data_IF_354327183682
#
_entry.id   IF_354327183682
#
_cell.length_a   1.000
_cell.length_b   1.000
_cell.length_c   1.000
_cell.angle_alpha   90.00
_cell.angle_beta   90.00
_cell.angle_gamma   90.00
#
_symmetry.space_group_name_H-M   'P 1'
#
loop_
_entity.id
_entity.type
_entity.pdbx_description
1 polymer ?
#
# COMPACT_ATOMS: atom_id res chain seq x y z
N UNK A 1 30.37 29.47 -9.15
CA UNK A 1 29.45 28.63 -8.03
C UNK A 1 28.78 27.69 -8.41
N UNK A 2 29.05 26.83 -7.75
CA UNK A 2 28.56 25.00 -8.26
C UNK A 2 27.29 24.90 -7.69
N UNK A 3 26.69 24.76 -8.52
CA UNK A 3 24.85 24.18 -7.61
C UNK A 3 25.03 22.81 -7.86
N UNK A 4 25.52 21.60 -6.54
CA UNK A 4 25.66 20.23 -6.62
C UNK A 4 23.95 20.38 -6.51
N UNK A 5 23.04 20.52 -7.44
CA UNK A 5 21.74 19.33 -7.15
C UNK A 5 21.92 18.21 -6.80
N UNK A 6 22.13 17.84 -5.40
CA UNK A 6 22.19 16.70 -5.13
C UNK A 6 20.68 16.00 -5.09
N UNK A 7 20.32 15.68 -5.76
CA UNK A 7 18.91 14.72 -6.18
C UNK A 7 19.53 13.43 -4.59
N UNK A 8 18.36 13.96 -3.54
CA UNK A 8 18.47 12.68 -2.19
C UNK A 8 17.95 11.34 -2.66
N UNK A 9 19.04 10.46 -2.35
CA UNK A 9 18.88 9.10 -3.00
C UNK A 9 17.58 8.60 -1.86
N UNK A 10 16.65 8.32 -2.05
CA UNK A 10 15.92 7.58 -1.60
C UNK A 10 15.71 6.23 -1.61
N UNK A 11 16.17 5.65 -0.30
CA UNK A 11 16.04 4.18 -0.17
C UNK A 11 15.05 3.01 -0.79
N UNK A 12 13.68 3.63 -1.69
CA UNK A 12 13.09 2.90 -2.18
C UNK A 12 12.00 2.61 -0.83
N UNK A 13 11.14 1.61 -1.53
CA UNK A 13 10.52 0.64 -0.40
C UNK A 13 10.12 -0.85 -0.51
N UNK A 14 9.97 -1.41 0.23
CA UNK A 14 10.17 -2.75 -0.01
C UNK A 14 9.01 -3.42 0.91
N UNK A 15 8.66 -4.05 -0.09
CA UNK A 15 6.89 -4.50 0.06
C UNK A 15 7.20 -6.49 0.48
N UNK A 16 6.78 -6.60 1.27
CA UNK A 16 6.75 -8.41 1.58
C UNK A 16 5.41 -8.53 2.13
N UNK A 17 4.12 -7.86 2.91
CA UNK A 17 3.39 -8.73 3.21
C UNK A 17 2.06 -7.57 2.71
N UNK A 18 0.93 -8.06 2.53
CA UNK A 18 -0.02 -7.08 1.79
C UNK A 18 -0.07 -5.79 2.93
N UNK A 19 0.20 -6.19 4.75
CA UNK A 19 -0.08 -4.93 5.51
C UNK A 19 1.08 -3.58 4.57
N UNK A 20 1.79 -4.02 4.43
CA UNK A 20 2.76 -2.94 3.66
C UNK A 20 2.35 -2.19 2.78
N UNK A 21 1.63 -3.00 2.24
CA UNK A 21 0.92 -2.88 0.82
C UNK A 21 -0.17 -1.46 0.98
N UNK A 22 -0.60 -2.24 1.93
CA UNK A 22 -1.75 -0.89 3.12
C UNK A 22 -1.10 0.37 3.99
N UNK A 23 0.18 0.30 3.99
CA UNK A 23 0.38 1.70 4.71
C UNK A 23 0.93 2.46 3.64
N UNK A 24 1.63 1.93 2.58
CA UNK A 24 1.99 2.64 1.16
C UNK A 24 1.09 3.21 0.61
N UNK A 25 -0.13 2.84 0.50
CA UNK A 25 -1.52 3.14 0.12
C UNK A 25 -2.14 4.27 0.82
N UNK A 26 -1.76 4.39 1.76
CA UNK A 26 -2.43 5.02 3.03
C UNK A 26 -1.42 6.21 3.01
N UNK A 27 -0.26 6.19 3.40
CA UNK A 27 0.59 7.51 3.20
C UNK A 27 0.46 8.04 1.81
N UNK A 28 -0.24 7.88 0.67
CA UNK A 28 -0.21 8.20 -0.16
C UNK A 28 -1.34 8.85 -0.33
N UNK A 29 -2.31 8.11 -0.16
CA UNK A 29 -3.92 9.29 -0.03
C UNK A 29 -3.57 9.95 0.81
N UNK A 30 -3.01 9.75 2.28
CA UNK A 30 -3.15 10.88 3.04
C UNK A 30 -2.82 11.98 2.38
N UNK A 31 -1.52 11.88 1.69
CA UNK A 31 -0.85 13.08 1.28
C UNK A 31 -1.19 14.00 0.12
N UNK A 32 -2.18 13.03 -0.58
CA UNK A 32 -3.05 13.78 -1.65
C UNK A 32 -4.27 14.52 -0.94
N UNK A 33 -4.83 13.96 0.29
CA UNK A 33 -5.59 14.63 0.78
C UNK A 33 -5.09 15.87 1.39
N UNK A 34 -4.01 15.48 2.31
CA UNK A 34 -3.27 17.14 2.80
C UNK A 34 -2.83 18.07 1.83
N UNK A 35 -2.87 17.34 1.01
CA UNK A 35 -2.53 18.61 -0.66
C UNK A 35 -3.25 19.02 -1.28
N UNK A 36 -4.64 18.87 -0.66
CA UNK A 36 -6.05 19.33 -1.37
C UNK A 36 -5.96 18.68 -2.95
N UNK A 37 -5.56 17.73 -3.29
CA UNK A 37 -5.34 17.12 -4.39
C UNK A 37 -5.77 15.86 -4.72
N UNK A 38 -6.90 15.56 -3.73
CA UNK A 38 -7.43 14.04 -4.10
C UNK A 38 -8.94 14.23 -5.30
N UNK A 39 -8.84 15.20 -5.31
CA UNK A 39 -10.05 15.63 -6.93
C UNK A 39 -8.60 15.09 -8.35
N UNK A 40 -7.58 16.33 -7.89
CA UNK A 40 -6.90 16.35 -9.36
C UNK A 40 -6.24 14.50 -10.09
N UNK A 41 -6.04 14.11 -8.47
CA UNK A 41 -5.58 12.82 -8.84
C UNK A 41 -6.88 11.50 -8.24
N UNK A 42 -7.90 11.92 -8.36
CA UNK A 42 -8.93 10.64 -8.33
C UNK A 42 -8.91 9.85 -8.87
N UNK A 43 -8.14 9.71 -10.14
CA UNK A 43 -7.84 8.57 -10.98
C UNK A 43 -6.96 7.83 -10.27
N UNK A 44 -5.72 7.94 -9.76
CA UNK A 44 -4.58 7.21 -9.58
C UNK A 44 -5.35 6.67 -8.03
N UNK A 45 -6.13 7.50 -7.02
CA UNK A 45 -6.32 6.98 -5.87
C UNK A 45 -7.77 6.16 -5.71
N UNK A 46 -8.52 6.39 -6.73
CA UNK A 46 -9.38 4.90 -7.10
C UNK A 46 -8.07 3.60 -7.36
N UNK A 47 -7.45 3.22 -8.20
CA UNK A 47 -6.67 3.05 -8.41
C UNK A 47 -5.56 1.94 -6.85
N UNK A 48 -5.37 3.17 -6.46
CA UNK A 48 -4.94 2.80 -5.29
C UNK A 48 -5.32 2.00 -4.20
N UNK A 49 -7.02 2.44 -3.98
CA UNK A 49 -7.99 1.72 -3.09
C UNK A 49 -8.55 0.65 -3.59
N UNK A 50 -8.33 0.72 -4.76
CA UNK A 50 -8.54 -1.09 -5.45
C UNK A 50 -7.51 -1.99 -5.06
N UNK A 51 -5.92 -1.55 -5.24
CA UNK A 51 -5.01 -2.43 -4.76
C UNK A 51 -5.27 -2.42 -3.28
N UNK A 52 -5.79 -1.60 -2.45
CA UNK A 52 -6.11 -1.81 -0.75
C UNK A 52 -6.52 -2.91 -0.85
N UNK A 53 -7.43 -2.97 -1.60
CA UNK A 53 -8.70 -3.75 -1.14
C UNK A 53 -8.62 -5.15 -1.56
N UNK A 54 -7.77 -5.21 -2.45
CA UNK A 54 -7.04 -6.86 -2.49
C UNK A 54 -6.14 -7.28 -1.97
N UNK A 55 -5.26 -6.42 -0.97
CA UNK A 55 -4.45 -6.91 0.15
C UNK A 55 -5.27 -6.96 1.28
N UNK A 56 -6.44 -6.75 1.39
CA UNK A 56 -7.33 -7.27 2.80
C UNK A 56 -7.95 -8.34 2.16
N UNK A 57 -8.17 -9.00 0.93
CA UNK A 57 -8.95 -9.91 0.80
C UNK A 57 -7.86 -11.05 0.99
N UNK A 58 -6.57 -10.83 0.86
CA UNK A 58 -5.37 -11.78 0.47
C UNK A 58 -5.34 -12.09 2.23
N UNK A 59 -5.76 -11.40 3.25
CA UNK A 59 -5.01 -11.29 4.36
C UNK A 59 -6.53 -12.31 5.06
N UNK A 60 -7.37 -12.07 4.21
CA UNK A 60 -9.02 -12.78 4.94
C UNK A 60 -8.95 -14.92 4.53
N UNK A 61 -8.07 -14.44 3.56
CA UNK A 61 -7.96 -15.67 2.43
C UNK A 61 -7.03 -16.40 3.26
N UNK A 62 -5.93 -16.40 3.67
CA UNK A 62 -4.44 -16.47 4.46
C UNK A 62 -5.18 -16.98 5.51
N UNK A 63 -5.97 -16.00 6.40
CA UNK A 63 -6.77 -16.50 7.48
C UNK A 63 -7.60 -17.67 7.63
N UNK A 64 -8.48 -18.23 6.67
CA UNK A 64 -8.96 -18.88 6.32
C UNK A 64 -8.20 -20.30 5.71
N UNK A 65 -7.45 -20.03 5.11
CA UNK A 65 -6.06 -21.38 4.59
C UNK A 65 -5.72 -22.05 6.24
N UNK A 66 -5.30 -21.05 6.88
CA UNK A 66 -5.09 -21.64 8.40
C UNK A 66 -5.71 -21.74 9.28
N UNK A 67 -7.14 -21.76 9.24
CA UNK A 67 -8.24 -22.25 9.79
C UNK A 67 -8.65 -23.83 9.44
N UNK A 68 -8.37 -23.80 7.81
CA UNK A 68 -8.78 -24.95 7.08
C UNK A 68 -7.63 -25.70 7.57
N UNK A 69 -6.54 -25.66 7.57
CA UNK A 69 -5.15 -26.53 7.81
C UNK A 69 -5.12 -27.23 9.08
N UNK A 70 -5.76 -26.29 10.47
CA UNK A 70 -6.07 -26.26 11.62
C UNK A 70 -7.01 -27.86 11.88
N UNK A 71 -8.06 -27.58 11.11
CA UNK A 71 -9.36 -29.09 10.89
C UNK A 71 -9.09 -30.09 10.14
N UNK A 72 -8.04 -29.83 8.94
CA UNK A 72 -7.22 -31.20 8.33
C UNK A 72 -6.36 -31.69 9.24
N UNK A 73 -5.81 -31.26 10.13
CA UNK A 73 -4.37 -31.56 11.26
C UNK A 73 -5.58 -32.63 12.22
N UNK A 74 -6.74 -32.74 12.34
CA UNK A 74 -7.44 -33.68 13.41
C UNK A 74 -8.01 -34.76 12.81
#
# INVERSE_FOLDING_TARGET
MVDYNRVKKRRGVTLRTPDDVRRVVQRIISKAFQEGKELEYSGRVAQLLAVWIKAMELDKLAEIEKRLAALEAR
#
